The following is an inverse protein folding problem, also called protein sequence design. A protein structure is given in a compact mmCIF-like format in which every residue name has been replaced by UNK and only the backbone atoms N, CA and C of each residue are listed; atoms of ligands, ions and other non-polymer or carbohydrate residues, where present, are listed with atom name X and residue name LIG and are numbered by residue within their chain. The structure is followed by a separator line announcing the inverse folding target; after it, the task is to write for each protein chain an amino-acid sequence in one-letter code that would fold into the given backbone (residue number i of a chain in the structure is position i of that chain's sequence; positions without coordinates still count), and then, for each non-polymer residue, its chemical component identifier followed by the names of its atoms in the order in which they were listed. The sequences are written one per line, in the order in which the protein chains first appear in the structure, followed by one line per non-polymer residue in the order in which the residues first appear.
data_IF_852322289614
#
_entry.id   IF_852322289614
#
_cell.length_a   1.000
_cell.length_b   1.000
_cell.length_c   1.000
_cell.angle_alpha   90.00
_cell.angle_beta   90.00
_cell.angle_gamma   90.00
#
_symmetry.space_group_name_H-M   'P 1'
#
loop_
_entity.id
_entity.type
_entity.pdbx_description
1 polymer ?
#
# COMPACT_ATOMS: atom_id res chain seq x y z
N UNK A 1 0.32 -32.46 32.99
CA UNK A 1 -0.64 -33.10 32.12
C UNK A 1 -0.55 -33.11 30.49
N UNK A 2 -0.48 -34.32 30.31
CA UNK A 2 -0.33 -34.50 28.68
C UNK A 2 -1.67 -34.20 27.88
N UNK A 3 -1.39 -33.09 26.77
CA UNK A 3 -1.92 -33.17 25.26
C UNK A 3 -1.28 -33.81 24.33
N UNK A 4 -1.17 -34.36 23.95
CA UNK A 4 -0.43 -35.29 22.75
C UNK A 4 -1.28 -34.66 21.38
N UNK A 5 -1.07 -33.15 20.50
CA UNK A 5 -2.08 -33.22 19.51
C UNK A 5 -1.92 -34.12 18.63
N UNK A 6 -2.75 -34.61 18.48
CA UNK A 6 -2.87 -35.96 17.07
C UNK A 6 -2.57 -35.10 15.49
N UNK A 7 -2.04 -35.27 15.06
CA UNK A 7 -1.75 -35.65 13.12
C UNK A 7 -3.12 -35.83 13.05
N UNK A 8 -3.47 -35.24 12.43
CA UNK A 8 -4.95 -35.20 10.86
C UNK A 8 -4.41 -34.97 9.71
N UNK A 9 -4.02 -35.77 9.12
CA UNK A 9 -3.67 -35.78 7.52
C UNK A 9 -5.05 -35.84 6.98
N UNK A 10 -5.48 -34.99 6.16
CA UNK A 10 -6.75 -35.21 5.59
C UNK A 10 -6.03 -35.04 3.38
N UNK A 11 -5.58 -36.02 3.21
CA UNK A 11 -5.38 -36.31 2.19
C UNK A 11 -6.83 -36.67 1.18
N UNK A 12 -6.95 -35.55 0.42
CA UNK A 12 -8.77 -35.43 -0.05
C UNK A 12 -8.34 -35.16 -2.17
N UNK A 13 -8.05 -36.29 -2.48
CA UNK A 13 -8.69 -36.49 -4.26
C UNK A 13 -8.02 -35.37 -5.30
N UNK A 14 -7.61 -35.35 -6.13
CA UNK A 14 -7.68 -35.06 -7.82
C UNK A 14 -9.09 -35.55 -7.90
N UNK A 15 -9.62 -34.06 -8.48
CA UNK A 15 -10.60 -34.48 -10.17
C UNK A 15 -10.35 -33.89 -11.30
N UNK A 16 -9.54 -33.88 -12.14
CA UNK A 16 -9.50 -33.46 -13.66
C UNK A 16 -10.40 -34.09 -14.81
N UNK A 17 -10.76 -33.53 -15.19
CA UNK A 17 -11.66 -33.96 -16.61
C UNK A 17 -12.51 -32.49 -17.17
N UNK A 18 -11.82 -31.75 -18.29
CA UNK A 18 -12.33 -31.95 -19.74
C UNK A 18 -13.77 -31.39 -19.93
N UNK A 19 -13.68 -30.81 -21.09
CA UNK A 19 -13.03 -30.51 -22.56
C UNK A 19 -14.20 -29.44 -23.17
N UNK A 20 -13.79 -28.79 -24.36
CA UNK A 20 -13.86 -28.39 -24.98
C UNK A 20 -14.69 -26.82 -25.81
N UNK A 21 -14.04 -26.51 -26.66
CA UNK A 21 -14.66 -26.02 -27.81
C UNK A 21 -15.70 -24.55 -28.11
N UNK A 22 -15.36 -23.52 -28.59
CA UNK A 22 -14.99 -23.40 -29.48
C UNK A 22 -15.43 -22.09 -30.90
N UNK A 23 -15.14 -21.30 -31.36
CA UNK A 23 -15.24 -20.33 -32.52
C UNK A 23 -15.72 -18.86 -31.56
N UNK A 24 -15.23 -17.55 -32.28
CA UNK A 24 -15.27 -17.22 -33.11
C UNK A 24 -16.37 -16.12 -34.00
N UNK A 25 -16.23 -14.77 -33.98
CA UNK A 25 -16.33 -14.03 -35.11
C UNK A 25 -16.84 -12.12 -34.19
N UNK A 26 -15.58 -11.59 -34.96
CA UNK A 26 -15.22 -10.61 -35.30
C UNK A 26 -16.39 -9.93 -36.69
N UNK A 27 -17.13 -8.44 -36.63
CA UNK A 27 -16.83 -8.13 -38.04
C UNK A 27 -16.34 -6.48 -37.34
N UNK A 28 -15.48 -5.97 -38.22
CA UNK A 28 -15.00 -4.98 -39.25
C UNK A 28 -16.16 -3.73 -39.24
N UNK A 29 -15.01 -2.67 -38.99
CA UNK A 29 -15.24 -1.78 -39.55
C UNK A 29 -16.18 -0.87 -40.83
N UNK A 30 -16.30 0.35 -40.72
CA UNK A 30 -16.46 1.54 -41.70
C UNK A 30 -16.40 2.69 -40.95
N UNK A 31 -15.77 3.62 -41.38
CA UNK A 31 -15.18 5.11 -41.22
C UNK A 31 -16.05 5.66 -43.05
N UNK A 32 -15.82 6.80 -42.79
CA UNK A 32 -15.30 7.98 -43.44
C UNK A 32 -15.58 9.27 -42.95
N UNK A 33 -14.24 10.00 -42.59
CA UNK A 33 -14.00 11.57 -43.05
C UNK A 33 -14.93 12.91 -42.11
N UNK A 34 -13.91 13.88 -42.27
CA UNK A 34 -13.68 15.22 -42.31
C UNK A 34 -14.45 16.14 -41.16
N UNK A 35 -13.86 17.12 -40.52
CA UNK A 35 -13.43 18.49 -41.02
C UNK A 35 -12.64 18.83 -40.14
N UNK A 36 -11.31 19.73 -40.81
CA UNK A 36 -10.79 20.61 -39.55
C UNK A 36 -10.95 22.26 -39.55
N UNK A 37 -11.06 22.29 -38.34
CA UNK A 37 -11.24 23.74 -37.70
C UNK A 37 -10.18 24.55 -36.89
N UNK A 38 -8.84 24.76 -37.40
CA UNK A 38 -8.25 25.16 -36.73
C UNK A 38 -8.97 26.71 -36.54
N UNK A 39 -9.35 27.13 -35.11
CA UNK A 39 -8.42 28.55 -34.81
C UNK A 39 -8.00 28.85 -33.51
N UNK A 40 -6.40 29.50 -33.62
CA UNK A 40 -5.35 29.65 -33.20
C UNK A 40 -6.26 30.93 -32.41
N UNK A 41 -6.68 31.08 -30.81
CA UNK A 41 -7.23 32.18 -30.07
C UNK A 41 -5.78 31.51 -29.24
N UNK A 42 -5.22 32.23 -28.91
CA UNK A 42 -4.29 32.21 -28.11
C UNK A 42 -4.95 33.38 -26.80
N UNK A 43 -4.78 33.30 -25.32
CA UNK A 43 -5.23 33.46 -24.21
C UNK A 43 -3.98 32.35 -23.50
N UNK A 44 -2.96 33.46 -22.76
CA UNK A 44 -2.12 32.74 -21.87
C UNK A 44 -2.81 32.57 -20.11
N UNK A 45 -3.37 31.76 -20.27
CA UNK A 45 -3.83 31.68 -18.73
C UNK A 45 -2.86 31.06 -17.91
N UNK A 46 -2.00 31.81 -17.44
CA UNK A 46 -0.75 31.85 -16.50
C UNK A 46 -1.47 30.70 -15.15
N UNK A 47 -1.44 29.95 -15.24
CA UNK A 47 -1.73 29.60 -13.45
C UNK A 47 -0.43 29.19 -12.85
N UNK A 48 -0.36 29.81 -11.97
CA UNK A 48 1.08 29.87 -11.26
C UNK A 48 0.67 28.61 -10.74
N UNK A 49 0.77 27.51 -10.99
CA UNK A 49 0.88 26.57 -10.02
C UNK A 49 2.02 26.53 -8.51
N UNK A 50 1.16 27.23 -7.67
CA UNK A 50 1.12 27.14 -6.15
C UNK A 50 2.02 25.94 -5.55
N UNK A 51 3.45 24.99 -5.84
CA UNK A 51 3.76 23.98 -5.59
C UNK A 51 3.71 24.24 -3.94
N UNK A 52 2.43 23.92 -3.59
CA UNK A 52 2.61 23.49 -1.74
C UNK A 52 3.27 22.09 -1.65
N UNK A 53 3.85 22.46 -0.56
CA UNK A 53 4.83 21.03 -0.06
C UNK A 53 4.16 20.12 -0.25
N UNK A 54 4.41 18.57 -0.25
CA UNK A 54 3.75 17.31 -0.45
C UNK A 54 3.74 17.25 1.29
N UNK A 55 2.54 17.04 1.15
CA UNK A 55 2.32 16.63 2.62
C UNK A 55 2.89 15.41 2.96
N UNK A 56 3.70 15.53 4.58
CA UNK A 56 4.35 14.28 5.22
C UNK A 56 3.84 13.53 5.97
N UNK A 57 4.27 12.35 6.28
CA UNK A 57 3.83 11.42 6.74
C UNK A 57 4.83 11.14 8.39
N UNK A 58 3.88 11.46 9.44
CA UNK A 58 4.84 11.28 11.05
C UNK A 58 4.44 9.87 11.80
N UNK A 59 5.64 9.51 11.38
CA UNK A 59 5.42 7.66 12.56
C UNK A 59 6.15 8.03 13.52
N UNK A 60 5.83 8.14 15.10
CA UNK A 60 6.27 8.04 16.36
C UNK A 60 6.39 6.71 16.84
N UNK A 61 7.67 6.12 16.79
CA UNK A 61 7.86 4.61 17.55
C UNK A 61 8.66 4.64 18.47
N UNK A 62 8.37 3.80 19.93
CA UNK A 62 9.15 4.41 21.12
C UNK A 62 9.53 5.46 21.50
N UNK A 63 10.79 6.03 21.50
CA UNK A 63 11.85 7.46 21.47
C UNK A 63 11.72 8.34 20.27
N UNK A 64 11.42 7.45 19.11
CA UNK A 64 11.87 8.53 17.54
C UNK A 64 10.74 8.26 16.88
N UNK A 65 10.67 9.75 16.06
CA UNK A 65 9.48 10.25 15.02
C UNK A 65 10.26 9.74 13.39
N UNK A 66 9.51 9.29 12.54
CA UNK A 66 10.37 9.20 11.52
C UNK A 66 8.87 10.28 10.75
N UNK A 67 9.97 10.99 9.30
CA UNK A 67 9.22 11.14 8.70
C UNK A 67 8.74 10.09 7.59
N UNK A 68 7.94 10.63 6.54
CA UNK A 68 7.60 9.61 5.42
C UNK A 68 7.05 10.72 4.61
N UNK A 69 7.45 10.35 3.20
CA UNK A 69 7.22 10.59 2.11
C UNK A 69 5.79 9.46 1.32
N UNK A 70 4.09 10.09 1.50
CA UNK A 70 3.64 9.75 0.91
C UNK A 70 3.37 9.65 -0.13
N UNK A 71 2.93 8.64 -1.19
CA UNK A 71 2.90 8.05 -2.25
C UNK A 71 1.73 9.12 -3.13
N UNK A 72 1.75 9.38 -4.69
CA UNK A 72 0.79 9.70 -4.86
C UNK A 72 -0.15 8.69 -5.61
N UNK A 73 -1.06 8.19 -5.11
CA UNK A 73 -2.06 7.55 -5.05
C UNK A 73 -3.03 7.87 -4.04
N UNK A 74 -4.76 6.83 -4.46
CA UNK A 74 -5.60 7.22 -3.75
C UNK A 74 -5.72 7.06 -2.56
N UNK A 75 -5.04 6.01 -2.38
CA UNK A 75 -5.00 5.18 -0.73
C UNK A 75 -4.38 5.99 0.37
N UNK A 76 -2.77 6.50 -0.28
CA UNK A 76 -2.23 7.31 0.33
C UNK A 76 -2.94 9.13 0.44
N UNK A 77 -3.91 9.18 -0.10
CA UNK A 77 -4.74 10.49 0.28
C UNK A 77 -5.56 10.37 1.09
N UNK A 78 -6.22 8.90 0.94
CA UNK A 78 -7.55 8.75 1.98
C UNK A 78 -6.87 8.66 3.27
N UNK A 79 -5.55 7.89 3.49
CA UNK A 79 -4.85 7.63 4.65
C UNK A 79 -4.80 9.09 5.56
N UNK A 80 -3.72 9.99 4.69
CA UNK A 80 -3.88 11.62 5.26
C UNK A 80 -4.93 12.03 5.45
N UNK A 81 -6.07 12.37 4.98
CA UNK A 81 -7.05 13.02 4.58
C UNK A 81 -8.04 12.06 6.61
N UNK A 82 -7.69 11.02 6.74
CA UNK A 82 -7.93 10.72 7.88
C UNK A 82 -6.95 10.70 8.78
N UNK A 83 -5.79 11.37 9.15
CA UNK A 83 -4.96 11.31 10.02
C UNK A 83 -4.92 12.86 9.88
N UNK A 84 -5.90 13.59 9.08
CA UNK A 84 -5.78 15.06 9.43
C UNK A 84 -7.03 15.41 10.43
N UNK A 85 -8.34 14.39 10.44
CA UNK A 85 -9.05 14.36 11.72
C UNK A 85 -8.58 14.08 12.86
N UNK A 86 -6.95 13.61 12.89
CA UNK A 86 -6.89 12.91 14.21
C UNK A 86 -5.43 12.01 13.77
N UNK A 87 -4.24 12.36 15.07
CA UNK A 87 -3.31 11.05 15.28
C UNK A 87 -4.23 9.34 15.71
N UNK A 88 -3.82 8.48 15.05
CA UNK A 88 -3.52 7.15 14.87
C UNK A 88 -3.09 6.23 15.73
N UNK A 89 -2.98 6.02 16.89
CA UNK A 89 -2.47 5.57 17.67
C UNK A 89 -2.26 3.81 17.62
N UNK A 90 -1.86 2.89 16.78
CA UNK A 90 -2.09 1.30 17.05
C UNK A 90 -0.66 0.59 17.90
N UNK A 91 -1.37 -0.49 18.28
CA UNK A 91 -0.79 -1.79 18.72
C UNK A 91 -0.25 -2.46 17.37
N UNK A 92 0.65 -2.32 17.04
CA UNK A 92 1.90 -3.16 16.00
C UNK A 92 2.58 -4.62 16.17
N UNK A 93 2.09 -5.50 15.80
CA UNK A 93 2.71 -6.90 16.16
C UNK A 93 4.02 -7.18 15.33
N UNK A 94 4.74 -7.87 15.98
CA UNK A 94 5.68 -8.29 14.66
C UNK A 94 5.46 -9.86 14.25
N UNK A 95 5.58 -9.51 13.19
CA UNK A 95 5.49 -10.61 11.85
C UNK A 95 6.14 -11.17 11.03
N UNK A 96 6.45 -12.32 10.75
CA UNK A 96 7.11 -12.75 9.82
C UNK A 96 8.67 -12.27 10.03
N UNK A 97 9.36 -11.71 10.90
CA UNK A 97 10.38 -11.46 11.15
C UNK A 97 10.83 -10.55 9.94
N UNK A 98 9.60 -9.53 9.31
CA UNK A 98 9.67 -9.02 8.41
C UNK A 98 9.07 -7.15 8.36
N UNK A 99 8.53 -7.78 8.91
CA UNK A 99 7.12 -6.41 9.32
C UNK A 99 6.59 -6.18 10.64
N UNK A 100 6.39 -5.14 10.83
CA UNK A 100 5.25 -5.06 12.21
C UNK A 100 3.92 -4.73 11.87
N UNK A 101 2.51 -5.10 11.74
CA UNK A 101 1.37 -5.14 11.34
C UNK A 101 0.22 -5.11 12.26
N UNK A 102 -0.62 -3.98 11.90
CA UNK A 102 -1.73 -3.89 12.72
C UNK A 102 -2.70 -3.81 11.98
N UNK A 103 -3.89 -4.01 12.30
CA UNK A 103 -5.76 -3.54 12.17
C UNK A 103 -5.59 -2.20 12.07
N UNK A 104 -6.74 -1.81 10.86
CA UNK A 104 -6.83 -0.31 10.88
C UNK A 104 -8.23 -0.22 11.76
N UNK A 105 -8.86 1.31 11.70
CA UNK A 105 -10.39 1.39 12.56
C UNK A 105 -10.85 0.91 11.36
N UNK A 106 -10.80 1.04 10.23
CA UNK A 106 -11.64 1.28 8.80
C UNK A 106 -11.06 0.74 7.45
N UNK A 107 -11.74 0.37 6.67
CA UNK A 107 -11.06 0.09 5.40
C UNK A 107 -10.86 1.39 4.36
N UNK A 108 -9.48 1.53 3.84
CA UNK A 108 -8.87 2.26 2.97
C UNK A 108 -8.89 1.92 1.31
N UNK A 109 -9.47 2.58 0.38
CA UNK A 109 -9.34 2.79 -0.51
C UNK A 109 -8.12 1.66 -1.10
N UNK A 110 -8.05 0.39 -1.56
CA UNK A 110 -6.45 -0.17 -2.39
C UNK A 110 -6.33 0.30 -3.80
N UNK A 111 -4.86 0.72 -3.94
CA UNK A 111 -4.23 0.49 -5.28
C UNK A 111 -2.80 -0.58 -5.64
N UNK A 112 -3.41 -1.71 -5.19
CA UNK A 112 -2.62 -2.82 -5.77
C UNK A 112 -1.62 -3.09 -6.26
N UNK A 113 -0.64 -3.24 -6.56
CA UNK A 113 0.59 -3.62 -7.44
C UNK A 113 1.44 -4.68 -6.98
N UNK A 114 2.01 -5.29 -8.17
CA UNK A 114 3.29 -6.37 -7.62
C UNK A 114 4.25 -5.55 -7.52
N UNK A 115 4.44 -5.49 -5.57
CA UNK A 115 6.32 -4.46 -5.85
C UNK A 115 6.85 -5.29 -4.77
N UNK A 116 7.85 -5.03 -4.68
CA UNK A 116 8.69 -5.71 -4.03
C UNK A 116 9.27 -4.68 -2.50
N UNK A 117 8.85 -4.93 -1.35
CA UNK A 117 9.08 -3.88 0.13
C UNK A 117 10.69 -3.81 -0.01
N UNK A 118 11.00 -3.18 0.82
CA UNK A 118 12.42 -2.85 1.74
C UNK A 118 11.88 -1.98 2.55
N UNK A 119 13.17 -2.26 3.39
CA UNK A 119 12.81 -1.02 4.83
C UNK A 119 12.81 0.40 4.85
N UNK A 120 11.55 0.50 5.73
CA UNK A 120 10.97 1.96 5.32
C UNK A 120 9.74 2.04 4.60
N UNK A 121 9.14 0.84 4.24
CA UNK A 121 8.06 0.61 3.52
C UNK A 121 6.91 0.68 4.29
N UNK A 122 5.71 1.80 4.16
CA UNK A 122 4.66 1.62 4.57
C UNK A 122 3.58 1.05 3.85
N UNK A 123 3.43 -0.20 4.12
CA UNK A 123 2.26 -0.54 3.47
C UNK A 123 0.19 -0.60 3.57
N UNK A 124 -0.18 -0.41 3.27
CA UNK A 124 -1.24 -0.89 2.64
C UNK A 124 -1.94 -2.62 2.76
N UNK A 125 -2.37 -3.02 3.09
CA UNK A 125 -2.59 -4.63 3.17
C UNK A 125 -4.28 -4.93 3.21
N UNK A 126 -4.68 -5.55 2.26
CA UNK A 126 -6.20 -5.70 2.09
C UNK A 126 -7.31 -4.84 2.22
N UNK A 127 -7.34 -3.45 2.11
CA UNK A 127 -7.53 -2.65 2.79
C UNK A 127 -7.77 -2.27 4.22
N UNK A 128 -7.81 -3.08 5.08
CA UNK A 128 -7.60 -3.38 6.37
C UNK A 128 -6.64 -3.18 7.44
N UNK A 129 -5.29 -3.45 6.61
CA UNK A 129 -4.48 -3.64 7.45
C UNK A 129 -3.04 -2.77 7.32
N UNK A 130 -2.17 -2.46 8.15
CA UNK A 130 -1.10 -1.51 8.03
C UNK A 130 0.06 -1.80 8.27
N UNK A 131 0.71 -1.74 7.39
CA UNK A 131 2.49 -2.18 7.85
C UNK A 131 3.97 -1.53 7.91
N UNK A 132 4.70 -1.66 8.57
CA UNK A 132 6.13 -1.29 8.56
C UNK A 132 7.38 -2.23 8.31
N UNK A 133 7.17 -2.24 7.00
CA UNK A 133 8.41 -2.93 6.72
C UNK A 133 9.89 -2.93 7.26
N UNK A 134 10.65 -3.88 7.67
CA UNK A 134 12.03 -3.74 7.87
C UNK A 134 12.63 -4.83 7.02
N UNK A 135 11.99 -5.46 6.44
CA UNK A 135 12.95 -6.41 5.52
C UNK A 135 12.43 -6.66 4.35
N UNK A 136 12.77 -7.15 3.23
CA UNK A 136 12.09 -7.69 1.87
C UNK A 136 10.43 -8.47 2.27
N UNK A 137 9.78 -8.21 1.20
CA UNK A 137 8.65 -9.38 0.87
C UNK A 137 8.34 -8.73 -0.45
N UNK A 138 7.45 -9.80 -1.45
CA UNK A 138 7.47 -9.43 -2.72
C UNK A 138 5.69 -10.09 -2.81
N UNK A 139 4.90 -8.93 -3.25
CA UNK A 139 3.56 -9.12 -3.37
C UNK A 139 2.53 -8.28 -3.66
N UNK A 140 1.40 -8.21 -3.95
CA UNK A 140 0.12 -7.52 -4.56
C UNK A 140 -0.01 -6.29 -3.36
N UNK A 141 0.99 -5.36 -2.90
CA UNK A 141 0.32 -4.60 -1.99
C UNK A 141 0.28 -2.87 -2.72
N UNK A 142 -0.37 -1.88 -1.82
CA UNK A 142 -1.03 -0.80 -1.96
C UNK A 142 0.01 -0.15 -0.98
N UNK A 143 1.25 0.60 -1.58
CA UNK A 143 2.26 1.49 -0.61
C UNK A 143 1.62 3.04 -0.49
N UNK A 144 1.45 3.09 1.08
CA UNK A 144 1.07 4.44 1.13
C UNK A 144 2.22 5.63 1.45
N UNK A 145 3.24 4.90 1.89
CA UNK A 145 4.42 6.16 2.55
C UNK A 145 5.65 5.44 2.01
N UNK A 146 6.81 5.61 1.95
CA UNK A 146 8.06 5.52 2.09
C UNK A 146 9.20 6.36 3.26
N UNK A 147 9.29 5.75 4.37
CA UNK A 147 10.14 6.24 5.33
C UNK A 147 11.50 6.94 4.64
N UNK A 148 11.42 8.51 5.00
CA UNK A 148 12.19 9.46 4.67
C UNK A 148 13.75 9.09 5.45
N UNK A 149 15.07 8.64 4.17
CA UNK A 149 16.25 8.46 4.93
C UNK A 149 16.75 7.68 6.10
N UNK A 150 15.69 6.41 6.04
CA UNK A 150 16.06 5.41 6.60
C UNK A 150 17.36 4.45 6.38
N UNK A 151 17.78 3.39 7.04
CA UNK A 151 18.88 2.65 7.39
C UNK A 151 17.87 1.75 8.15
N UNK A 152 18.10 0.00 7.08
CA UNK A 152 17.46 -1.11 7.35
C UNK A 152 18.14 -1.27 9.15
N UNK A 153 19.10 -1.32 9.32
CA UNK A 153 20.17 -1.93 10.73
C UNK A 153 19.34 -0.90 11.60
N UNK A 154 19.45 0.56 11.54
CA UNK A 154 18.63 1.94 12.19
C UNK A 154 17.08 1.28 12.64
N UNK A 155 16.60 1.15 11.79
CA UNK A 155 15.10 0.67 11.76
C UNK A 155 14.63 -0.02 12.33
N UNK A 156 15.55 -1.27 12.04
CA UNK A 156 15.48 -2.72 13.17
C UNK A 156 15.80 -2.63 14.61
N UNK A 157 17.32 -1.58 14.80
CA UNK A 157 17.08 -0.74 16.22
C UNK A 157 16.14 -0.25 16.68
N UNK A 158 15.49 0.27 15.97
CA UNK A 158 14.64 1.64 16.74
C UNK A 158 13.14 0.46 17.10
N UNK A 159 12.62 0.07 15.64
CA UNK A 159 11.50 -0.92 15.64
C UNK A 159 11.48 -2.11 16.82
N UNK A 160 12.98 -2.73 17.44
CA UNK A 160 13.58 -4.04 18.26
C UNK A 160 12.23 -5.13 18.11
N UNK A 161 12.95 -5.91 19.03
CA UNK A 161 12.20 -7.45 18.82
C UNK A 161 10.28 -7.30 19.15
N UNK A 162 9.63 -7.63 18.97
CA UNK A 162 8.18 -7.88 19.33
C UNK A 162 7.34 -7.06 18.79
N UNK A 163 6.11 -6.64 20.04
CA UNK A 163 5.16 -5.34 19.44
C UNK A 163 6.08 -4.17 19.89
N UNK A 164 4.78 -3.14 19.02
CA UNK A 164 5.44 -1.47 19.61
C UNK A 164 4.17 -1.06 19.20
N UNK A 165 4.00 0.29 20.09
CA UNK A 165 3.10 1.25 20.12
C UNK A 165 4.02 2.05 18.84
N UNK A 166 2.77 2.55 17.78
CA UNK A 166 3.44 3.34 16.34
C UNK A 166 2.24 4.34 16.67
N UNK A 167 2.45 5.55 16.23
CA UNK A 167 1.43 6.63 16.33
C UNK A 167 1.33 7.31 14.54
N UNK A 168 0.89 7.51 14.30
CA UNK A 168 0.48 7.68 12.66
C UNK A 168 -0.16 9.43 12.53
N UNK A 169 0.55 10.36 12.16
CA UNK A 169 -0.27 11.48 11.99
C UNK A 169 0.24 12.22 10.43
N UNK A 170 0.02 13.35 9.83
CA UNK A 170 0.18 14.04 9.12
C UNK A 170 1.28 15.21 9.81
N UNK A 171 2.57 16.18 8.72
CA UNK A 171 3.11 17.03 9.30
C UNK A 171 2.33 18.35 9.45
#
# INVERSE_FOLDING_TARGET
MCMRNIVLIALFFLVACSDAASHSTQPEAQTPKSSASKTPGAVPASSSAQTEAPVKLKIHVNDTTFTATLEENSSAKAFAEFLMQGDMTLDMHDYGSFEKVADLPRSFPRNDKQIDTDAGDIILYQGNSITIYYDKNSWNFTRLARIDNVNKKRLQQILGKGNVKATFSVE
#
